data_IF_390004493139
#
_entry.id   IF_390004493139
#
_cell.length_a   1.000
_cell.length_b   1.000
_cell.length_c   1.000
_cell.angle_alpha   90.00
_cell.angle_beta   90.00
_cell.angle_gamma   90.00
#
_symmetry.space_group_name_H-M   'P 1'
#
loop_
_entity.id
_entity.type
_entity.pdbx_description
1 polymer ?
#
# COMPACT_ATOMS: atom_id res chain seq x y z
N UNK A 1 28.59 6.60 -8.25
CA UNK A 1 28.38 6.54 -6.62
C UNK A 1 27.47 7.58 -6.30
N UNK A 2 26.93 8.51 -6.85
CA UNK A 2 25.87 9.60 -6.87
C UNK A 2 24.41 9.51 -7.25
N UNK A 3 24.72 8.78 -8.26
CA UNK A 3 22.98 8.12 -8.42
C UNK A 3 23.07 6.95 -7.70
N UNK A 4 23.59 5.53 -7.27
CA UNK A 4 23.43 4.88 -6.62
C UNK A 4 23.04 5.58 -5.02
N UNK A 5 23.49 6.48 -4.60
CA UNK A 5 22.75 6.89 -3.41
C UNK A 5 21.95 7.65 -3.42
N UNK A 6 20.85 8.24 -4.50
CA UNK A 6 19.77 8.64 -4.51
C UNK A 6 19.09 7.41 -4.50
N UNK A 7 19.02 6.53 -5.63
CA UNK A 7 18.33 5.47 -5.42
C UNK A 7 17.93 4.51 -4.25
N UNK A 8 19.25 4.34 -3.61
CA UNK A 8 18.92 3.80 -2.13
C UNK A 8 18.07 4.90 -1.50
N UNK A 9 18.27 6.28 -1.26
CA UNK A 9 17.62 6.93 -0.56
C UNK A 9 15.73 6.76 -0.77
N UNK A 10 15.71 6.86 -2.14
CA UNK A 10 14.28 6.62 -3.00
C UNK A 10 13.48 5.65 -2.37
N UNK A 11 14.12 4.52 -2.44
CA UNK A 11 14.09 2.84 -2.08
C UNK A 11 13.72 3.22 -0.59
N UNK A 12 14.41 3.68 0.37
CA UNK A 12 14.20 3.04 1.86
C UNK A 12 13.37 4.06 1.92
N UNK A 13 12.95 5.61 1.44
CA UNK A 13 11.75 6.32 1.65
C UNK A 13 10.59 6.00 1.32
N UNK A 14 9.72 5.22 -0.01
CA UNK A 14 8.79 4.54 0.16
C UNK A 14 8.39 3.16 0.82
N UNK A 15 9.65 2.33 1.64
CA UNK A 15 9.41 1.66 2.55
C UNK A 15 8.81 1.89 4.13
N UNK A 16 9.43 2.83 3.98
CA UNK A 16 8.53 3.86 5.32
C UNK A 16 6.88 4.21 5.34
N UNK A 17 6.13 4.43 3.88
CA UNK A 17 4.78 4.35 3.85
C UNK A 17 4.02 3.57 3.57
N UNK A 18 4.54 2.29 3.55
CA UNK A 18 3.57 1.50 3.02
C UNK A 18 4.24 -0.09 3.28
N UNK A 19 4.24 -0.18 4.96
CA UNK A 19 4.83 -0.93 5.93
C UNK A 19 3.88 -0.63 7.01
N UNK A 20 3.71 -1.74 7.69
CA UNK A 20 3.63 -3.06 7.16
C UNK A 20 2.58 -3.43 6.05
N UNK A 21 2.33 -4.38 5.75
CA UNK A 21 1.40 -4.77 4.77
C UNK A 21 0.03 -4.72 5.12
N UNK A 22 -1.03 -4.56 4.93
CA UNK A 22 -2.17 -4.78 5.57
C UNK A 22 -2.73 -6.16 5.35
N UNK A 23 -3.05 -6.75 6.34
CA UNK A 23 -3.37 -8.01 6.26
C UNK A 23 -4.68 -8.23 5.89
N UNK A 24 -5.50 -7.31 5.48
CA UNK A 24 -7.04 -7.50 5.53
C UNK A 24 -7.94 -7.43 6.57
N UNK A 25 -8.71 -6.94 6.42
CA UNK A 25 -10.34 -6.91 7.25
C UNK A 25 -10.96 -8.09 7.42
N UNK A 26 -11.41 -9.14 8.44
CA UNK A 26 -12.31 -10.02 8.86
C UNK A 26 -13.44 -9.36 8.84
N UNK A 27 -15.04 -9.84 8.63
CA UNK A 27 -16.19 -9.57 9.59
C UNK A 27 -16.17 -10.53 10.12
N UNK A 28 -16.11 -9.09 11.65
CA UNK A 28 -16.43 -9.68 13.15
C UNK A 28 -17.39 -9.74 13.11
N UNK A 29 -18.17 -10.56 14.64
CA UNK A 29 -19.18 -10.47 15.57
C UNK A 29 -19.74 -9.89 15.21
N UNK A 30 -21.34 -10.12 14.48
CA UNK A 30 -22.71 -9.40 14.15
C UNK A 30 -22.64 -8.56 12.58
N UNK A 31 -21.53 -9.51 11.87
CA UNK A 31 -21.63 -9.34 10.52
C UNK A 31 -20.73 -8.14 10.06
N UNK A 32 -19.72 -7.52 10.38
CA UNK A 32 -19.37 -6.34 9.53
C UNK A 32 -19.02 -6.59 8.37
N UNK A 33 -19.39 -5.46 7.54
CA UNK A 33 -19.29 -5.83 5.72
C UNK A 33 -17.60 -5.68 5.71
N UNK A 34 -17.22 -6.19 5.14
CA UNK A 34 -15.88 -6.15 4.12
C UNK A 34 -16.15 -5.78 2.87
N UNK A 35 -15.25 -5.39 2.00
CA UNK A 35 -15.09 -5.08 0.70
C UNK A 35 -13.96 -5.34 -0.29
N UNK A 36 -13.64 -5.60 -1.20
CA UNK A 36 -12.29 -5.52 -1.99
C UNK A 36 -12.02 -4.12 -2.24
N UNK A 37 -10.69 -4.57 -2.04
CA UNK A 37 -9.92 -3.00 -1.85
C UNK A 37 -8.84 -3.73 -1.75
N UNK A 38 -7.19 -2.98 -1.72
CA UNK A 38 -5.66 -3.07 -2.32
C UNK A 38 -5.17 -2.65 -1.21
N UNK A 39 -3.60 -3.06 -0.65
CA UNK A 39 -2.65 -2.79 0.12
C UNK A 39 -1.30 -3.26 -0.90
N UNK A 40 -0.44 -2.42 -0.70
CA UNK A 40 0.92 -2.59 -1.21
C UNK A 40 1.52 -3.87 -0.73
N UNK A 41 2.14 -4.81 -1.25
CA UNK A 41 3.42 -5.73 -0.63
C UNK A 41 4.77 -4.92 -1.02
N UNK A 42 5.07 -5.04 -0.08
CA UNK A 42 6.92 -4.33 -0.53
C UNK A 42 7.65 -6.15 -1.16
N UNK A 43 7.06 -7.34 -0.68
CA UNK A 43 7.71 -8.17 -1.14
C UNK A 43 6.96 -8.66 -2.53
N UNK A 44 6.51 -7.89 -3.24
CA UNK A 44 6.23 -7.90 -4.59
C UNK A 44 6.45 -6.89 -4.94
N UNK A 45 6.39 -5.94 -4.83
CA UNK A 45 6.63 -4.34 -5.37
C UNK A 45 5.18 -4.44 -5.74
N UNK A 46 4.48 -4.64 -5.59
CA UNK A 46 3.12 -4.20 -6.01
C UNK A 46 1.64 -4.20 -5.29
N UNK A 47 0.83 -3.84 -5.98
CA UNK A 47 -0.66 -3.50 -4.93
C UNK A 47 -1.62 -4.98 -4.87
N UNK A 48 -1.60 -5.21 -4.54
CA UNK A 48 -2.83 -6.53 -3.98
C UNK A 48 -3.74 -6.24 -3.56
N UNK A 49 -5.03 -7.18 -4.14
CA UNK A 49 -6.53 -7.18 -3.90
C UNK A 49 -6.36 -7.48 -2.37
N UNK A 50 -7.31 -7.11 -1.27
CA UNK A 50 -7.42 -7.66 -0.04
C UNK A 50 -8.78 -7.55 0.26
N UNK A 51 -9.31 -8.27 1.16
CA UNK A 51 -10.87 -7.01 1.76
C UNK A 51 -10.57 -6.10 2.48
N UNK A 52 -11.37 -4.96 2.68
CA UNK A 52 -10.78 -4.14 3.59
C UNK A 52 -12.06 -3.74 4.45
N UNK A 53 -12.05 -3.30 5.57
CA UNK A 53 -13.85 -2.43 6.23
C UNK A 53 -13.57 -0.89 6.16
N UNK A 54 -14.70 -0.41 6.30
CA UNK A 54 -15.07 0.82 6.04
C UNK A 54 -14.13 1.54 6.89
N UNK A 55 -13.20 1.16 8.28
CA UNK A 55 -11.92 1.76 8.60
C UNK A 55 -10.54 1.56 7.67
N UNK A 56 -10.77 2.00 6.48
CA UNK A 56 -9.87 2.15 5.73
C UNK A 56 -8.37 3.08 5.82
N UNK A 57 -7.70 2.94 5.30
CA UNK A 57 -6.63 4.81 5.27
C UNK A 57 -5.47 4.19 4.80
N UNK A 58 -5.17 5.23 4.01
CA UNK A 58 -3.84 5.45 3.28
C UNK A 58 -2.67 5.04 4.32
N UNK A 59 -2.19 5.70 5.35
CA UNK A 59 -1.45 5.69 6.59
C UNK A 59 -1.20 4.32 6.94
N UNK A 60 -2.30 3.12 7.32
CA UNK A 60 -2.71 1.81 7.55
C UNK A 60 -2.43 1.08 6.33
N UNK A 61 -1.88 1.92 4.98
CA UNK A 61 -1.74 0.25 3.76
C UNK A 61 -2.78 -0.13 3.51
N UNK A 62 -3.83 0.75 3.24
CA UNK A 62 -5.18 0.44 2.89
C UNK A 62 -5.77 1.36 1.92
N UNK A 63 -6.05 0.97 0.87
CA UNK A 63 -6.73 1.68 -0.28
C UNK A 63 -7.78 1.21 -0.86
N UNK A 64 -8.70 2.15 -1.66
CA UNK A 64 -9.70 1.93 -2.00
C UNK A 64 -9.89 1.63 -3.59
N UNK A 65 -9.07 1.73 -4.45
CA UNK A 65 -8.39 1.80 -6.27
C UNK A 65 -7.44 1.36 -6.12
N UNK A 66 -6.38 0.85 -6.89
CA UNK A 66 -5.67 0.30 -7.34
C UNK A 66 -4.50 1.88 -7.45
N UNK A 67 -5.13 1.99 -8.39
CA UNK A 67 -4.32 3.64 -8.74
C UNK A 67 -4.10 4.53 -7.28
N UNK A 68 -4.84 4.16 -6.31
CA UNK A 68 -4.71 5.17 -5.19
C UNK A 68 -3.08 4.85 -4.50
N UNK A 69 -3.49 3.36 -4.37
CA UNK A 69 -2.40 2.67 -4.34
C UNK A 69 -1.00 2.58 -4.24
N UNK A 70 -1.09 2.47 -6.14
CA UNK A 70 0.35 2.76 -6.44
C UNK A 70 0.62 4.13 -6.62
N UNK A 71 -0.12 4.94 -6.55
CA UNK A 71 0.03 6.55 -6.84
C UNK A 71 0.74 7.03 -4.77
N UNK A 72 0.54 6.00 -4.22
CA UNK A 72 0.82 6.55 -3.00
C UNK A 72 2.12 5.95 -2.42
N UNK A 73 2.21 4.63 -2.91
CA UNK A 73 3.25 3.99 -2.40
C UNK A 73 4.73 3.18 -3.12
N UNK A 74 4.16 3.87 -4.88
CA UNK A 74 4.91 3.69 -5.85
C UNK A 74 5.66 5.46 -5.99
N UNK A 75 6.89 5.87 -5.54
CA UNK A 75 7.42 6.59 -6.14
C UNK A 75 7.68 6.97 -7.26
N UNK A 76 8.02 5.61 -8.49
CA UNK A 76 8.62 6.04 -10.08
C UNK A 76 7.32 6.19 -10.85
N UNK A 77 5.77 5.99 -9.95
CA UNK A 77 4.71 6.54 -11.19
C UNK A 77 4.51 8.43 -11.20
N UNK A 78 5.09 8.51 -10.46
CA UNK A 78 5.37 10.11 -10.54
C UNK A 78 6.95 10.74 -11.60
N UNK A 79 7.12 9.73 -12.53
CA UNK A 79 8.45 10.14 -13.01
C UNK A 79 8.23 10.21 -15.02
N UNK A 80 6.93 10.01 -14.99
CA UNK A 80 6.52 10.06 -16.51
C UNK A 80 6.11 11.23 -17.23
#
# INVERSE_FOLDING_TARGET
LFFIAVVICIHTSAEGKCQPRYNGGYGGPGGANVFPGWTFNPSTNSCEQVMVTSRCRPSGNCFRTKEKCQSYCDPWLLEL
#
